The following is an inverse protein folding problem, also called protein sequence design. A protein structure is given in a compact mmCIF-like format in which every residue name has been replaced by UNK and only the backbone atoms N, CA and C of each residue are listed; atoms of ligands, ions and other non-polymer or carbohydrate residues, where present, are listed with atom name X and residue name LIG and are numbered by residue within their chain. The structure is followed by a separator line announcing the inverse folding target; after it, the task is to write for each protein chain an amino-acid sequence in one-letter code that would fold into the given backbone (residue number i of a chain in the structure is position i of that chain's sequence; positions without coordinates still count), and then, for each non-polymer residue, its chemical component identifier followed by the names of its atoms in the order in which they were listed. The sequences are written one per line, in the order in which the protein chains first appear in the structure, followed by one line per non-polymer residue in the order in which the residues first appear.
data_IF_771538383171
#
_entry.id   IF_771538383171
#
_cell.length_a   1.000
_cell.length_b   1.000
_cell.length_c   1.000
_cell.angle_alpha   90.00
_cell.angle_beta   90.00
_cell.angle_gamma   90.00
#
_symmetry.space_group_name_H-M   'P 1'
#
loop_
_entity.id
_entity.type
_entity.pdbx_description
1 polymer ?
#
# COMPACT_ATOMS: atom_id res chain seq x y z
N UNK A 1 -1.77 -17.96 15.72
CA UNK A 1 -2.60 -18.78 14.79
C UNK A 1 -1.30 -20.02 15.45
N UNK A 2 -0.34 -20.24 14.66
CA UNK A 2 0.58 -21.61 14.77
C UNK A 2 1.11 -21.13 16.35
N UNK A 3 1.26 -20.13 16.86
CA UNK A 3 1.59 -20.10 18.40
C UNK A 3 0.51 -20.93 19.48
N UNK A 4 -0.45 -20.74 19.16
CA UNK A 4 -1.30 -21.12 19.97
C UNK A 4 -1.24 -22.77 19.83
N UNK A 5 -1.63 -23.23 17.73
CA UNK A 5 -1.68 -25.06 17.90
C UNK A 5 0.17 -25.38 18.23
N UNK A 6 0.63 -24.54 18.44
CA UNK A 6 1.91 -25.19 18.78
C UNK A 6 2.28 -25.43 20.93
N UNK A 7 1.79 -24.79 21.80
CA UNK A 7 0.93 -24.30 22.57
C UNK A 7 0.34 -25.99 22.94
N UNK A 8 -0.82 -25.83 22.07
CA UNK A 8 -1.88 -27.29 22.59
C UNK A 8 -0.68 -28.47 22.43
N UNK A 9 -0.25 -28.34 21.57
CA UNK A 9 0.59 -29.60 21.30
C UNK A 9 1.58 -30.02 22.25
N UNK A 10 2.07 -29.12 22.86
CA UNK A 10 3.10 -29.15 24.32
C UNK A 10 2.27 -29.60 25.25
N UNK A 11 0.91 -29.05 25.54
CA UNK A 11 0.07 -29.20 26.30
C UNK A 11 -0.78 -30.50 26.52
N UNK A 12 -0.44 -31.12 25.61
CA UNK A 12 -1.25 -32.85 25.28
C UNK A 12 -0.27 -33.62 25.61
N UNK A 13 1.17 -33.23 25.51
CA UNK A 13 2.44 -34.52 26.03
C UNK A 13 3.09 -33.78 27.16
N UNK A 14 2.89 -33.26 28.16
CA UNK A 14 3.20 -32.54 28.94
C UNK A 14 4.52 -33.29 29.70
N UNK A 15 3.96 -35.02 30.33
CA UNK A 15 4.80 -36.12 30.75
C UNK A 15 5.76 -36.61 29.80
N UNK A 16 6.26 -36.37 28.40
CA UNK A 16 7.45 -36.85 27.88
C UNK A 16 8.09 -35.56 27.23
N UNK A 17 9.38 -34.92 28.15
CA UNK A 17 9.85 -33.60 27.74
C UNK A 17 10.67 -33.69 26.55
N UNK A 18 10.87 -34.65 25.56
CA UNK A 18 11.28 -34.77 24.10
C UNK A 18 10.32 -34.78 23.20
N UNK A 19 9.00 -34.47 23.80
CA UNK A 19 7.61 -34.44 22.79
C UNK A 19 7.25 -32.61 22.83
N UNK A 20 7.81 -31.87 23.85
CA UNK A 20 7.78 -30.51 24.09
C UNK A 20 8.71 -29.31 23.16
N UNK A 21 10.17 -30.10 22.81
CA UNK A 21 10.55 -29.47 21.73
C UNK A 21 10.03 -29.65 20.27
N UNK A 22 9.53 -30.17 20.12
CA UNK A 22 8.56 -30.18 18.65
C UNK A 22 7.73 -29.25 18.44
N UNK A 23 6.53 -29.23 19.65
CA UNK A 23 5.61 -28.40 19.88
C UNK A 23 6.54 -27.10 20.02
N UNK A 24 7.91 -26.66 20.33
CA UNK A 24 8.03 -25.37 20.32
C UNK A 24 8.62 -24.64 18.74
N UNK A 25 9.11 -26.12 18.54
CA UNK A 25 9.86 -25.91 16.66
C UNK A 25 8.69 -24.87 16.13
N UNK A 26 7.83 -25.67 15.88
CA UNK A 26 6.81 -25.58 15.27
C UNK A 26 5.77 -24.33 15.73
N UNK A 27 5.72 -23.99 17.03
CA UNK A 27 5.10 -22.46 16.79
C UNK A 27 6.39 -21.43 16.29
N UNK A 28 7.40 -21.63 16.91
CA UNK A 28 8.40 -20.47 16.38
C UNK A 28 8.49 -20.40 14.54
N UNK A 29 9.00 -21.62 14.02
CA UNK A 29 8.81 -21.50 12.63
C UNK A 29 7.55 -20.90 11.90
N UNK A 30 6.37 -21.29 12.27
CA UNK A 30 5.25 -20.33 11.71
C UNK A 30 5.37 -19.22 12.48
N UNK A 31 5.22 -18.60 13.41
CA UNK A 31 5.87 -17.12 13.64
C UNK A 31 7.11 -16.18 12.71
N UNK A 32 7.82 -17.07 12.72
CA UNK A 32 9.10 -16.60 11.44
C UNK A 32 8.88 -16.27 10.14
N UNK A 33 7.54 -17.31 9.72
CA UNK A 33 7.24 -17.16 8.31
C UNK A 33 6.18 -16.58 8.56
N UNK A 34 5.38 -16.18 9.35
CA UNK A 34 3.80 -15.41 9.62
C UNK A 34 5.08 -14.05 9.45
N UNK A 35 5.56 -13.86 10.07
CA UNK A 35 6.27 -12.27 10.44
C UNK A 35 7.31 -11.78 8.88
N UNK A 36 7.85 -12.82 8.30
CA UNK A 36 8.89 -12.53 7.54
C UNK A 36 7.99 -12.32 6.43
N UNK A 37 7.07 -12.97 5.99
CA UNK A 37 5.93 -12.90 4.49
C UNK A 37 5.16 -11.69 4.96
N UNK A 38 4.66 -11.18 6.17
CA UNK A 38 4.13 -9.93 6.09
C UNK A 38 4.96 -9.04 5.69
N UNK A 39 6.07 -8.52 6.70
CA UNK A 39 7.20 -7.70 6.39
C UNK A 39 7.78 -7.18 5.01
N UNK A 40 8.33 -8.66 4.22
CA UNK A 40 9.09 -8.74 3.43
C UNK A 40 8.36 -8.44 2.18
N UNK A 41 7.02 -8.79 2.30
CA UNK A 41 6.29 -9.37 0.93
C UNK A 41 5.00 -8.36 0.74
N UNK A 42 4.33 -8.64 1.75
CA UNK A 42 2.84 -8.12 1.88
C UNK A 42 2.64 -6.65 2.12
N UNK A 43 3.47 -5.96 3.08
CA UNK A 43 3.64 -4.73 3.47
C UNK A 43 4.50 -3.61 2.02
N UNK A 44 5.09 -4.19 1.63
CA UNK A 44 5.73 -3.78 0.50
C UNK A 44 5.15 -3.62 -0.96
N UNK A 45 4.17 -4.40 -1.05
CA UNK A 45 3.20 -4.83 -2.05
C UNK A 45 2.22 -3.35 -2.16
N UNK A 46 1.56 -3.76 -0.77
CA UNK A 46 0.21 -2.88 -0.10
C UNK A 46 0.72 -1.63 -0.45
N UNK A 47 2.15 -0.93 0.03
CA UNK A 47 2.80 0.53 -0.07
C UNK A 47 2.78 0.72 -1.70
N UNK A 48 3.50 -0.42 -2.35
CA UNK A 48 3.21 -0.04 -4.22
C UNK A 48 1.97 0.35 -4.55
N UNK A 49 0.91 -0.40 -4.14
CA UNK A 49 -0.35 -0.50 -4.63
C UNK A 49 -1.40 0.81 -3.97
N UNK A 50 -0.30 0.93 -2.79
CA UNK A 50 -1.09 2.28 -2.38
C UNK A 50 -0.42 3.67 -3.41
N UNK A 51 0.73 3.88 -3.21
CA UNK A 51 1.14 4.60 -4.37
C UNK A 51 0.58 5.16 -5.51
N UNK A 52 0.51 3.65 -6.25
CA UNK A 52 -0.59 3.67 -7.32
C UNK A 52 -1.97 4.23 -7.44
N UNK A 53 -2.65 3.68 -6.45
CA UNK A 53 -3.51 4.56 -5.94
C UNK A 53 -3.93 6.18 -5.55
N UNK A 54 -3.07 6.56 -5.33
CA UNK A 54 -2.61 7.91 -5.17
C UNK A 54 -2.44 8.39 -6.39
N UNK A 55 -1.82 7.96 -7.14
CA UNK A 55 -1.68 8.73 -8.21
C UNK A 55 -2.75 8.84 -9.16
N UNK A 56 -3.25 7.52 -8.75
CA UNK A 56 -4.75 7.54 -9.79
C UNK A 56 -5.90 8.46 -9.32
N UNK A 57 -5.82 8.75 -8.21
CA UNK A 57 -6.89 9.67 -7.27
C UNK A 57 -6.52 11.07 -8.20
N UNK A 58 -5.58 11.30 -7.98
CA UNK A 58 -4.71 12.63 -8.31
C UNK A 58 -5.41 13.18 -9.83
N UNK A 59 -5.03 11.83 -10.76
CA UNK A 59 -5.37 12.12 -12.14
C UNK A 59 -6.96 12.53 -12.48
N UNK A 60 -7.77 11.46 -11.89
CA UNK A 60 -8.97 11.43 -11.31
C UNK A 60 -9.72 12.91 -10.99
N UNK A 61 -9.00 13.65 -9.94
CA UNK A 61 -9.51 14.54 -9.44
C UNK A 61 -9.19 15.58 -10.47
N UNK A 62 -8.04 15.65 -11.06
CA UNK A 62 -7.74 16.47 -11.92
C UNK A 62 -8.36 16.59 -13.19
N UNK A 63 -9.12 15.77 -13.88
CA UNK A 63 -10.31 15.20 -14.54
C UNK A 63 -11.58 15.87 -14.14
N UNK A 64 -11.93 15.81 -12.82
CA UNK A 64 -13.12 16.31 -12.63
C UNK A 64 -13.31 17.54 -12.15
N UNK A 65 -12.36 18.25 -11.81
CA UNK A 65 -12.26 19.52 -11.67
C UNK A 65 -12.07 20.15 -12.84
N UNK A 66 -11.90 19.63 -13.68
CA UNK A 66 -11.63 20.28 -15.63
C UNK A 66 -12.66 20.23 -15.96
N UNK A 67 -13.65 19.14 -15.92
CA UNK A 67 -15.26 18.86 -16.53
C UNK A 67 -15.97 19.78 -15.49
N UNK A 68 -15.62 20.52 -14.26
CA UNK A 68 -16.48 21.00 -13.34
C UNK A 68 -16.37 22.78 -14.01
N UNK A 69 -14.75 22.80 -13.99
CA UNK A 69 -14.50 24.02 -14.81
C UNK A 69 -15.36 24.23 -16.03
N UNK A 70 -15.29 23.73 -17.11
CA UNK A 70 -15.71 23.71 -18.37
C UNK A 70 -17.28 24.00 -17.72
N UNK A 71 -17.95 23.21 -17.28
CA UNK A 71 -19.44 23.00 -17.06
C UNK A 71 -20.06 24.90 -16.50
N UNK A 72 -18.86 24.94 -15.94
CA UNK A 72 -18.99 26.44 -14.80
C UNK A 72 -18.59 28.14 -15.43
N UNK A 73 -18.51 27.18 -17.37
CA UNK A 73 -17.93 28.20 -18.23
C UNK A 73 -17.06 29.21 -17.90
N UNK A 74 -15.72 29.10 -17.22
CA UNK A 74 -14.64 29.18 -16.75
C UNK A 74 -13.73 29.57 -18.06
N UNK A 75 -13.22 30.87 -18.37
CA UNK A 75 -11.98 30.72 -19.43
C UNK A 75 -11.28 30.10 -19.80
N UNK A 76 -10.96 29.26 -20.78
CA UNK A 76 -9.88 28.50 -20.82
C UNK A 76 -8.46 28.62 -20.40
N UNK A 77 -8.14 29.59 -20.35
CA UNK A 77 -6.73 30.65 -19.96
C UNK A 77 -6.84 29.99 -18.76
N UNK A 78 -7.79 30.40 -17.84
CA UNK A 78 -7.54 29.77 -16.17
C UNK A 78 -7.94 28.51 -16.01
N UNK A 79 -8.78 28.08 -16.67
CA UNK A 79 -8.60 26.41 -16.46
C UNK A 79 -7.52 26.15 -16.67
N UNK A 80 -6.55 25.97 -17.43
CA UNK A 80 -5.71 25.69 -18.26
C UNK A 80 -4.28 25.87 -16.98
N UNK A 81 -4.59 27.46 -16.28
CA UNK A 81 -3.49 27.72 -15.11
C UNK A 81 -4.14 26.90 -14.05
N UNK A 82 -5.28 26.36 -13.65
CA UNK A 82 -5.90 25.60 -12.88
C UNK A 82 -5.51 24.44 -12.77
N UNK A 83 -5.34 23.77 -14.02
CA UNK A 83 -4.66 21.90 -14.17
C UNK A 83 -3.48 22.05 -14.17
N UNK A 84 -2.75 23.03 -14.55
CA UNK A 84 -1.27 22.85 -14.00
C UNK A 84 -0.84 23.20 -12.84
N UNK A 85 -1.82 23.43 -12.09
CA UNK A 85 -1.55 23.46 -10.47
C UNK A 85 -0.99 21.90 -9.71
N UNK A 86 -2.03 20.79 -10.75
CA UNK A 86 -1.98 19.58 -10.37
C UNK A 86 -0.59 18.78 -10.99
N UNK A 87 0.06 19.35 -11.71
CA UNK A 87 1.22 18.82 -12.21
C UNK A 87 2.59 19.53 -11.19
N UNK A 88 4.16 18.27 -10.93
CA UNK A 88 4.88 18.92 -10.47
C UNK A 88 5.63 20.06 -11.13
N UNK A 89 6.69 21.01 -10.53
CA UNK A 89 7.45 22.19 -11.26
C UNK A 89 8.35 21.56 -12.44
N UNK A 90 8.94 20.51 -12.29
CA UNK A 90 9.65 20.35 -13.29
C UNK A 90 8.91 19.43 -14.43
N UNK A 91 7.71 19.37 -14.56
CA UNK A 91 6.59 18.85 -15.38
C UNK A 91 5.93 20.37 -15.83
N UNK A 92 5.76 21.35 -15.20
CA UNK A 92 4.56 22.92 -15.53
C UNK A 92 5.74 23.12 -16.56
N UNK A 93 7.30 23.40 -16.02
CA UNK A 93 7.75 24.20 -16.97
C UNK A 93 8.61 23.45 -18.47
N UNK A 94 8.35 22.24 -18.61
CA UNK A 94 8.32 21.57 -20.02
C UNK A 94 6.79 22.09 -20.65
N UNK A 95 5.74 22.14 -20.09
CA UNK A 95 4.25 22.43 -21.01
C UNK A 95 4.61 23.70 -21.32
N UNK A 96 5.37 24.79 -20.18
CA UNK A 96 4.96 26.12 -20.84
C UNK A 96 6.34 26.23 -21.71
N UNK A 97 7.40 25.64 -22.12
CA UNK A 97 8.53 25.71 -22.90
C UNK A 97 7.52 25.28 -24.54
N UNK A 98 6.63 24.40 -24.63
CA UNK A 98 5.70 24.09 -25.45
C UNK A 98 4.62 24.39 -26.47
N UNK A 99 4.20 25.53 -25.48
CA UNK A 99 2.94 26.63 -25.79
C UNK A 99 3.36 28.43 -25.94
#
# INVERSE_FOLDING_TARGET
IGTLIGLIAMLRNLNDPSSIGNGMAVALITTFYGTFLANLVFLPIAGKLKNRTDDEMVRKRMIIDGILAIQNGEHPRNIEKKLLNYLPPKLRSQVKTQA
#
